data_IF_395102272038
#
_entry.id   IF_395102272038
#
_cell.length_a   1.000
_cell.length_b   1.000
_cell.length_c   1.000
_cell.angle_alpha   90.00
_cell.angle_beta   90.00
_cell.angle_gamma   90.00
#
_symmetry.space_group_name_H-M   'P 1'
#
loop_
_entity.id
_entity.type
_entity.pdbx_description
1 polymer ?
#
# COMPACT_ATOMS: atom_id res chain seq x y z
N UNK A 1 -29.32 -1.11 -45.94
CA UNK A 1 -28.94 0.05 -44.76
C UNK A 1 -29.38 0.27 -43.05
N UNK A 2 -28.87 -1.89 -42.89
CA UNK A 2 -29.57 -1.35 -41.49
C UNK A 2 -28.26 -2.16 -40.55
N UNK A 3 -27.07 -3.08 -41.47
CA UNK A 3 -26.35 -3.75 -40.60
C UNK A 3 -25.14 -3.01 -39.89
N UNK A 4 -24.91 -1.75 -40.50
CA UNK A 4 -23.61 -0.84 -40.39
C UNK A 4 -24.08 0.11 -39.40
N UNK A 5 -25.05 0.15 -39.45
CA UNK A 5 -25.41 1.29 -37.99
C UNK A 5 -25.41 0.59 -36.91
N UNK A 6 -26.01 -1.09 -36.34
CA UNK A 6 -25.70 -1.65 -35.70
C UNK A 6 -24.30 -1.99 -34.81
N UNK A 7 -23.08 -2.12 -35.83
CA UNK A 7 -22.14 -2.12 -35.78
C UNK A 7 -21.52 -1.16 -35.12
N UNK A 8 -21.63 0.20 -35.28
CA UNK A 8 -20.98 1.34 -35.07
C UNK A 8 -21.83 1.71 -33.34
N UNK A 9 -22.50 1.45 -33.50
CA UNK A 9 -23.74 1.87 -32.01
C UNK A 9 -22.91 0.45 -30.97
N UNK A 10 -22.45 -0.57 -31.10
CA UNK A 10 -21.92 -1.79 -30.25
C UNK A 10 -20.30 -0.80 -29.83
N UNK A 11 -19.61 -0.69 -30.83
CA UNK A 11 -18.26 -0.39 -30.95
C UNK A 11 -18.16 1.12 -30.13
N UNK A 12 -19.11 1.62 -30.11
CA UNK A 12 -19.25 3.17 -29.36
C UNK A 12 -20.00 2.70 -27.77
N UNK A 13 -20.17 1.86 -27.35
CA UNK A 13 -21.07 1.09 -26.03
C UNK A 13 -19.35 0.37 -25.32
N UNK A 14 -18.91 0.02 -26.40
CA UNK A 14 -17.64 -1.11 -25.60
C UNK A 14 -16.39 0.02 -25.40
N UNK A 15 -16.34 1.48 -26.33
CA UNK A 15 -15.34 2.81 -26.08
C UNK A 15 -15.55 3.19 -24.62
N UNK A 16 -16.96 3.64 -24.46
CA UNK A 16 -17.75 4.65 -22.95
C UNK A 16 -17.31 3.90 -21.91
N UNK A 17 -17.32 2.07 -21.81
CA UNK A 17 -17.38 1.34 -20.65
C UNK A 17 -15.90 1.51 -20.35
N UNK A 18 -15.15 1.64 -20.90
CA UNK A 18 -13.43 1.41 -20.71
C UNK A 18 -13.22 2.80 -20.18
N UNK A 19 -13.52 4.07 -19.60
CA UNK A 19 -13.36 5.53 -19.53
C UNK A 19 -13.41 5.28 -17.96
N UNK A 20 -14.29 4.55 -17.61
CA UNK A 20 -14.16 4.74 -15.98
C UNK A 20 -13.94 3.98 -15.38
N UNK A 21 -12.60 3.77 -15.62
CA UNK A 21 -11.98 3.35 -14.49
C UNK A 21 -11.02 4.30 -13.98
N UNK A 22 -11.89 4.83 -13.38
CA UNK A 22 -10.81 6.04 -12.30
C UNK A 22 -9.76 5.27 -11.26
N UNK A 23 -8.68 6.13 -11.18
CA UNK A 23 -7.60 5.23 -9.66
C UNK A 23 -8.51 5.27 -8.88
N UNK A 24 -8.81 3.81 -8.36
CA UNK A 24 -9.54 3.49 -7.22
C UNK A 24 -7.87 4.23 -6.33
N UNK A 25 -8.25 4.84 -5.52
CA UNK A 25 -7.06 5.37 -4.09
C UNK A 25 -8.19 5.32 -2.70
N UNK A 26 -7.23 4.79 -1.36
CA UNK A 26 -7.77 4.75 -0.35
C UNK A 26 -8.11 5.61 0.13
N UNK A 27 -7.41 7.00 -0.04
CA UNK A 27 -7.94 8.25 0.72
C UNK A 27 -9.06 8.65 0.07
N UNK A 28 -9.75 8.13 -0.71
CA UNK A 28 -11.24 8.87 -1.91
C UNK A 28 -12.03 8.15 -0.81
N UNK A 29 -12.05 7.37 -0.06
CA UNK A 29 -13.14 6.29 0.94
C UNK A 29 -14.02 7.54 1.68
N UNK A 30 -14.86 7.56 1.95
CA UNK A 30 -15.63 8.53 2.86
C UNK A 30 -15.87 8.20 4.31
N UNK A 31 -16.27 8.41 5.34
CA UNK A 31 -16.92 7.85 6.62
C UNK A 31 -18.13 7.52 6.37
N UNK A 32 -18.19 6.31 7.16
CA UNK A 32 -19.70 5.82 6.89
C UNK A 32 -20.03 4.81 5.63
N UNK A 33 -18.91 4.95 4.67
CA UNK A 33 -19.14 4.21 4.08
C UNK A 33 -18.96 2.43 4.11
N UNK A 34 -20.03 1.62 3.99
CA UNK A 34 -19.90 0.09 3.83
C UNK A 34 -18.66 0.01 3.30
N UNK A 35 -18.04 -1.28 4.66
CA UNK A 35 -17.09 -2.22 3.87
C UNK A 35 -17.06 -3.23 2.65
N UNK A 36 -18.32 -3.41 2.32
CA UNK A 36 -18.94 -3.69 1.05
C UNK A 36 -18.65 -2.75 0.17
N UNK A 37 -19.02 -1.64 0.08
CA UNK A 37 -18.42 -0.72 -1.04
C UNK A 37 -17.35 -0.09 -0.85
N UNK A 38 -16.80 -0.19 0.48
CA UNK A 38 -14.98 -0.15 -0.11
C UNK A 38 -13.95 -1.23 -0.63
N UNK A 39 -14.57 -2.81 -0.45
CA UNK A 39 -14.03 -3.39 -0.81
C UNK A 39 -14.67 -3.90 -2.48
N UNK A 40 -15.59 -3.48 -2.80
CA UNK A 40 -16.12 -3.29 -4.02
C UNK A 40 -14.85 -2.07 -5.40
N UNK A 41 -14.47 -0.97 -4.23
CA UNK A 41 -13.88 -0.12 -5.07
C UNK A 41 -12.58 -0.22 -5.08
N UNK A 42 -12.00 -0.59 -3.94
CA UNK A 42 -10.78 -0.93 -3.34
C UNK A 42 -10.44 -2.03 -3.87
N UNK A 43 -11.16 -3.50 -3.95
CA UNK A 43 -10.57 -4.42 -3.60
C UNK A 43 -10.55 -4.92 -2.11
N UNK A 44 -10.14 -6.66 -2.12
CA UNK A 44 -9.63 -6.97 -0.83
C UNK A 44 -8.46 -5.92 -0.34
N UNK A 45 -8.73 -5.77 1.20
CA UNK A 45 -7.67 -5.14 1.72
C UNK A 45 -6.15 -6.46 1.89
N UNK A 46 -4.93 -6.20 2.17
CA UNK A 46 -3.62 -7.28 1.93
C UNK A 46 -3.84 -7.49 3.61
N UNK A 47 -3.82 -6.75 4.84
CA UNK A 47 -4.25 -7.12 6.03
C UNK A 47 -5.84 -6.91 6.62
N UNK A 48 -6.13 -7.30 7.62
CA UNK A 48 -7.44 -7.50 8.49
C UNK A 48 -7.14 -7.51 10.01
N UNK A 49 -6.85 -6.46 10.60
CA UNK A 49 -6.29 -6.61 11.92
C UNK A 49 -7.60 -6.17 12.92
N UNK A 50 -7.72 -6.91 13.88
CA UNK A 50 -8.57 -6.44 15.21
C UNK A 50 -8.17 -5.81 15.91
N UNK A 51 -8.47 -4.35 16.68
CA UNK A 51 -8.18 -3.50 17.41
C UNK A 51 -8.74 -3.45 18.97
N UNK A 52 -7.95 -3.39 19.77
CA UNK A 52 -8.57 -3.22 21.12
C UNK A 52 -10.06 -2.11 21.38
N UNK A 53 -10.28 -1.56 20.43
CA UNK A 53 -11.37 -0.69 20.45
C UNK A 53 -12.79 -1.06 19.74
N UNK A 54 -12.44 -2.04 19.44
CA UNK A 54 -13.30 -3.43 18.58
C UNK A 54 -13.63 -3.33 16.99
N UNK A 55 -12.87 -2.01 16.26
CA UNK A 55 -12.72 -1.64 14.96
C UNK A 55 -12.16 -3.14 14.45
N UNK A 56 -11.86 -3.41 13.33
CA UNK A 56 -10.98 -3.94 12.47
C UNK A 56 -9.98 -2.78 11.31
N UNK A 57 -8.99 -2.97 11.41
CA UNK A 57 -8.19 -2.14 10.90
C UNK A 57 -7.90 -2.90 9.28
N UNK A 58 -8.49 -2.60 8.55
CA UNK A 58 -8.06 -3.00 7.02
C UNK A 58 -7.00 -2.08 6.72
N UNK A 59 -5.73 -2.36 5.69
CA UNK A 59 -4.66 -1.99 5.54
C UNK A 59 -4.51 -2.43 4.10
N UNK A 60 -4.54 -1.05 3.38
CA UNK A 60 -4.04 -0.95 2.16
C UNK A 60 -2.75 -0.30 1.22
N UNK A 61 -2.10 -0.88 1.10
CA UNK A 61 -0.77 -0.75 0.31
C UNK A 61 -1.09 -0.40 -1.05
N UNK A 62 -0.25 0.71 -1.34
CA UNK A 62 -0.19 1.38 -2.40
C UNK A 62 0.84 1.03 -3.74
N UNK A 63 1.68 0.31 -2.92
CA UNK A 63 3.38 -0.04 -3.45
C UNK A 63 2.82 -1.51 -4.32
N UNK A 64 3.88 -1.26 -5.09
CA UNK A 64 5.00 -0.20 -5.13
C UNK A 64 5.32 1.39 -6.27
N UNK A 65 3.93 1.30 -6.61
CA UNK A 65 3.56 2.53 -7.85
C UNK A 65 3.08 4.03 -6.63
N UNK A 66 3.04 3.80 -5.39
CA UNK A 66 2.55 5.13 -4.71
C UNK A 66 3.68 4.71 -3.41
N UNK A 67 3.28 5.93 -2.20
CA UNK A 67 4.39 5.78 -1.50
C UNK A 67 3.95 6.02 -0.09
N UNK A 68 2.66 5.37 -0.21
CA UNK A 68 1.58 5.16 0.89
C UNK A 68 0.98 3.86 1.28
N UNK A 69 0.37 3.69 2.45
CA UNK A 69 -0.36 2.59 3.24
C UNK A 69 -1.45 3.31 3.66
N UNK A 70 -2.84 2.71 3.68
CA UNK A 70 -3.70 3.44 4.18
C UNK A 70 -4.34 2.46 5.28
N UNK A 71 -4.82 2.88 6.11
CA UNK A 71 -5.49 1.85 7.24
C UNK A 71 -7.07 2.88 6.85
N UNK A 72 -7.90 2.00 7.10
CA UNK A 72 -9.39 1.96 7.16
C UNK A 72 -10.05 1.11 8.62
N UNK A 73 -10.38 1.90 9.01
CA UNK A 73 -11.09 1.18 10.44
C UNK A 73 -12.69 1.58 10.37
N UNK A 74 -13.16 0.16 10.25
CA UNK A 74 -14.06 -0.47 10.09
C UNK A 74 -14.76 -0.85 11.55
N UNK A 75 -16.03 -0.22 11.83
CA UNK A 75 -16.61 -0.69 13.51
C UNK A 75 -17.26 -2.12 12.77
N UNK A 76 -18.24 -2.34 13.53
CA UNK A 76 -19.23 -3.85 14.45
C UNK A 76 -20.22 -3.35 13.44
N UNK A 77 -20.64 -2.32 12.76
CA UNK A 77 -21.68 -2.25 11.84
C UNK A 77 -21.27 -2.54 10.26
N UNK A 78 -19.95 -2.47 10.05
CA UNK A 78 -19.10 -2.94 8.77
C UNK A 78 -18.97 -1.48 8.18
N UNK A 79 -18.84 -0.37 9.15
CA UNK A 79 -18.88 0.75 8.79
C UNK A 79 -17.38 1.57 8.48
N UNK A 80 -16.88 2.38 8.00
CA UNK A 80 -15.65 3.17 7.43
C UNK A 80 -15.78 4.44 8.86
N UNK A 81 -15.20 4.20 10.31
CA UNK A 81 -15.40 5.40 11.11
C UNK A 81 -14.00 6.02 10.97
N UNK A 82 -12.91 5.70 10.71
CA UNK A 82 -11.25 6.57 10.57
C UNK A 82 -10.75 5.76 9.53
N UNK A 83 -10.08 6.74 8.60
CA UNK A 83 -8.95 6.64 8.14
C UNK A 83 -7.85 7.12 7.94
N UNK A 84 -6.44 6.70 7.92
CA UNK A 84 -5.32 7.09 8.33
C UNK A 84 -4.03 6.93 7.28
N UNK A 85 -3.48 7.64 7.19
CA UNK A 85 -1.74 6.72 6.62
C UNK A 85 -1.20 6.56 7.47
N UNK A 86 -0.69 5.26 7.16
CA UNK A 86 0.19 4.18 7.80
C UNK A 86 1.43 4.07 8.04
N UNK A 87 2.08 4.82 7.08
CA UNK A 87 3.07 4.29 6.63
C UNK A 87 3.97 5.81 6.74
N UNK A 88 4.10 6.11 7.62
CA UNK A 88 4.63 7.24 8.53
C UNK A 88 5.50 7.08 10.00
N UNK A 89 6.66 7.84 9.61
CA UNK A 89 7.19 7.42 10.93
C UNK A 89 7.23 7.46 12.23
N UNK A 90 6.09 7.90 12.66
CA UNK A 90 5.34 8.03 14.37
C UNK A 90 5.21 6.69 14.04
N UNK A 91 4.63 5.77 13.33
CA UNK A 91 4.31 3.94 13.65
C UNK A 91 5.67 3.63 13.45
N UNK A 92 6.59 3.40 12.86
CA UNK A 92 7.75 2.33 12.92
C UNK A 92 7.79 2.08 13.90
N UNK A 93 7.78 2.52 15.56
CA UNK A 93 8.01 2.09 16.76
C UNK A 93 6.78 1.27 17.17
N UNK A 94 5.69 0.89 16.39
CA UNK A 94 4.95 -0.17 16.78
C UNK A 94 5.89 -1.90 16.39
N UNK A 95 6.88 -1.06 15.11
CA UNK A 95 7.97 -3.06 14.98
C UNK A 95 8.71 -2.37 16.04
N UNK A 96 9.24 -4.22 16.40
CA UNK A 96 10.30 -4.16 17.62
C UNK A 96 11.22 -5.12 16.95
N UNK A 97 12.53 -4.86 16.94
CA UNK A 97 14.01 -5.59 16.49
C UNK A 97 13.64 -6.59 17.25
N UNK A 98 13.89 -7.58 17.17
CA UNK A 98 13.80 -9.50 17.92
C UNK A 98 12.48 -9.84 17.91
N UNK A 99 11.69 -9.23 17.72
CA UNK A 99 10.21 -9.19 18.42
C UNK A 99 9.09 -9.62 17.05
N UNK A 100 9.04 -8.30 15.92
CA UNK A 100 8.28 -8.47 15.07
C UNK A 100 8.52 -9.37 14.21
N UNK A 101 7.69 -10.14 13.20
CA UNK A 101 8.18 -10.92 12.63
C UNK A 101 7.83 -10.41 11.18
N UNK A 102 7.64 -11.01 10.12
CA UNK A 102 6.93 -10.32 8.64
C UNK A 102 5.60 -10.15 8.59
N UNK A 103 4.81 -11.11 9.17
CA UNK A 103 3.40 -10.71 9.79
C UNK A 103 2.71 -9.64 10.04
N UNK A 104 3.74 -9.31 10.96
CA UNK A 104 3.40 -8.10 11.50
C UNK A 104 3.46 -6.88 10.92
N UNK A 105 5.07 -6.86 10.22
CA UNK A 105 5.06 -5.92 9.17
C UNK A 105 3.91 -6.30 8.23
N UNK A 106 3.40 -6.99 7.73
CA UNK A 106 2.70 -7.06 6.62
C UNK A 106 0.84 -6.69 7.06
N UNK A 107 0.41 -7.09 8.29
CA UNK A 107 -0.28 -6.85 8.87
C UNK A 107 -0.38 -5.13 9.23
N UNK A 108 0.80 -4.35 9.43
CA UNK A 108 0.57 -3.00 9.06
C UNK A 108 0.84 -2.20 8.06
N UNK A 109 1.66 -2.52 7.22
CA UNK A 109 1.86 -2.45 5.79
C UNK A 109 1.45 -3.19 4.65
N UNK A 110 1.43 -3.84 4.30
CA UNK A 110 0.77 -5.16 3.73
C UNK A 110 1.88 -5.19 2.34
N UNK A 111 1.49 -5.19 1.15
CA UNK A 111 2.87 -4.91 -0.20
C UNK A 111 3.60 -4.28 0.15
N UNK A 112 4.92 -4.55 0.33
CA UNK A 112 6.09 -3.80 -0.30
C UNK A 112 6.22 -3.35 -1.37
N UNK A 113 7.13 -2.42 -1.84
CA UNK A 113 7.77 -1.84 -3.04
C UNK A 113 8.46 -3.20 -3.69
N UNK A 114 9.41 -3.58 -3.03
CA UNK A 114 10.72 -4.92 -3.56
C UNK A 114 10.72 -5.52 -2.39
N UNK A 115 11.39 -6.65 -2.35
CA UNK A 115 11.75 -7.33 -1.52
C UNK A 115 13.37 -7.67 -2.41
N UNK A 116 14.59 -7.88 -1.20
CA UNK A 116 15.76 -8.26 -1.40
C UNK A 116 15.65 -9.71 -0.31
N UNK A 117 17.12 -10.14 -1.30
CA UNK A 117 17.64 -11.36 -0.33
C UNK A 117 19.09 -10.99 -0.29
N UNK A 118 19.49 -11.75 0.47
CA UNK A 118 21.12 -11.56 1.10
C UNK A 118 21.36 -12.62 1.68
N UNK A 119 21.79 -13.46 0.57
CA UNK A 119 22.15 -15.05 0.18
C UNK A 119 23.60 -14.89 1.21
N UNK A 120 24.77 -14.29 1.10
CA UNK A 120 25.88 -14.34 2.38
C UNK A 120 25.63 -14.63 4.04
N UNK A 121 24.28 -13.59 4.29
CA UNK A 121 23.91 -14.11 5.22
C UNK A 121 22.44 -14.08 5.80
N UNK A 122 22.01 -15.13 5.35
CA UNK A 122 20.81 -15.97 5.15
C UNK A 122 19.82 -14.81 5.79
N UNK A 123 19.86 -13.55 5.02
CA UNK A 123 18.67 -12.44 5.37
C UNK A 123 18.33 -11.47 4.35
N UNK A 124 16.79 -11.58 4.72
CA UNK A 124 16.15 -10.20 3.55
C UNK A 124 15.40 -9.31 4.08
N UNK A 125 15.37 -8.22 3.22
CA UNK A 125 14.51 -7.20 3.50
C UNK A 125 13.46 -6.54 2.77
N UNK A 126 12.47 -6.02 2.99
CA UNK A 126 11.33 -5.39 2.52
C UNK A 126 11.38 -3.96 2.23
N UNK A 127 11.17 -3.56 1.65
CA UNK A 127 11.46 -1.90 0.76
C UNK A 127 10.46 -1.10 0.98
N UNK A 128 9.66 -0.39 1.40
CA UNK A 128 8.59 0.19 1.23
C UNK A 128 9.13 1.72 1.44
N UNK A 129 8.87 2.67 0.36
CA UNK A 129 8.52 3.59 0.24
C UNK A 129 7.63 4.75 0.33
N UNK A 130 7.94 6.00 1.11
CA UNK A 130 7.71 7.00 1.81
C UNK A 130 7.82 8.29 1.29
N UNK A 131 6.89 9.28 1.55
CA UNK A 131 7.12 10.49 2.05
C UNK A 131 7.24 10.76 3.22
N UNK A 132 8.73 11.34 4.19
CA UNK A 132 9.15 11.62 5.27
C UNK A 132 8.44 13.02 5.43
N UNK A 133 8.31 13.89 6.69
CA UNK A 133 8.35 15.23 6.83
C UNK A 133 9.18 15.86 6.18
N UNK A 134 8.74 16.88 5.43
CA UNK A 134 9.26 17.90 4.88
C UNK A 134 9.11 17.60 2.98
N UNK A 135 8.54 16.16 2.74
CA UNK A 135 7.88 15.90 1.55
C UNK A 135 9.23 15.41 0.90
N UNK A 136 10.49 14.82 1.80
CA UNK A 136 11.74 13.48 1.17
C UNK A 136 10.59 12.63 1.02
N UNK A 137 11.24 12.06 -0.73
CA UNK A 137 11.15 10.61 -0.96
C UNK A 137 12.41 9.94 -0.04
N UNK A 138 12.35 8.72 0.62
CA UNK A 138 12.16 7.89 1.58
C UNK A 138 12.07 6.46 1.45
N UNK A 139 12.73 5.70 1.71
CA UNK A 139 12.60 4.23 2.12
C UNK A 139 12.93 3.61 3.37
N UNK A 140 11.87 2.62 3.98
CA UNK A 140 12.06 2.26 5.35
C UNK A 140 12.32 0.84 4.61
N UNK A 141 13.05 -0.30 5.21
CA UNK A 141 13.83 -1.20 5.01
C UNK A 141 13.48 -2.28 6.14
N UNK A 142 12.78 -3.22 7.08
CA UNK A 142 12.69 -3.98 7.70
C UNK A 142 13.45 -4.85 7.25
N UNK A 143 14.62 -5.44 7.80
CA UNK A 143 15.19 -6.70 7.88
C UNK A 143 14.82 -7.92 8.24
N UNK A 144 14.86 -9.09 8.00
CA UNK A 144 14.80 -10.15 8.79
C UNK A 144 15.35 -11.26 8.07
N UNK A 145 15.43 -12.02 9.71
CA UNK A 145 16.16 -13.94 9.55
C UNK A 145 15.61 -14.76 9.09
N UNK A 146 16.05 -15.91 8.70
CA UNK A 146 15.39 -16.84 8.25
C UNK A 146 14.28 -17.45 8.59
N UNK A 147 14.04 -17.27 9.60
CA UNK A 147 12.53 -17.13 10.32
C UNK A 147 11.57 -16.42 10.27
N UNK A 148 11.77 -15.58 9.51
CA UNK A 148 11.14 -14.16 9.64
C UNK A 148 10.92 -13.32 10.67
N UNK A 149 11.85 -13.13 11.72
CA UNK A 149 12.09 -12.08 12.74
C UNK A 149 12.95 -10.89 12.27
N UNK A 150 12.12 -9.80 12.51
CA UNK A 150 12.72 -8.28 12.24
C UNK A 150 13.85 -8.50 13.29
N UNK A 151 15.37 -8.17 12.48
CA UNK A 151 16.28 -8.46 12.95
C UNK A 151 17.18 -6.67 13.53
N UNK A 152 16.51 -5.91 12.31
CA UNK A 152 16.76 -4.07 12.19
C UNK A 152 15.54 -3.53 11.21
N UNK A 153 15.83 -2.12 11.36
CA UNK A 153 15.12 -1.42 10.19
C UNK A 153 15.71 -0.65 9.75
N UNK A 154 15.95 -0.30 9.04
CA UNK A 154 16.91 0.76 8.20
C UNK A 154 15.70 2.07 7.18
N UNK A 155 16.39 3.47 7.70
CA UNK A 155 15.58 4.40 6.80
C UNK A 155 16.91 5.10 6.03
N UNK A 156 16.46 4.99 4.75
CA UNK A 156 17.49 5.87 3.41
C UNK A 156 16.50 6.69 2.71
N UNK A 157 17.00 7.40 1.75
CA UNK A 157 16.34 7.71 0.32
C UNK A 157 15.60 6.53 -0.66
N UNK A 158 14.98 7.14 -0.80
CA UNK A 158 14.39 6.16 -1.58
C UNK A 158 15.12 6.04 -3.11
N UNK A 159 16.18 4.75 -3.40
CA UNK A 159 16.54 4.60 -4.05
C UNK A 159 16.41 4.80 -5.27
N UNK A 160 14.84 4.70 -6.13
CA UNK A 160 14.06 4.81 -6.78
C UNK A 160 13.81 6.06 -7.86
N UNK A 161 13.80 7.57 -6.80
CA UNK A 161 14.24 8.50 -6.88
C UNK A 161 15.49 9.23 -7.35
N UNK A 162 16.83 8.60 -6.04
CA UNK A 162 17.84 8.62 -6.55
C UNK A 162 18.54 8.53 -7.68
N UNK A 163 18.10 7.62 -8.44
CA UNK A 163 18.43 7.17 -9.69
C UNK A 163 18.37 8.37 -10.82
N UNK A 164 16.85 8.51 -10.84
CA UNK A 164 16.68 10.03 -11.16
C UNK A 164 17.23 11.16 -11.39
N UNK A 165 18.09 11.55 -10.29
CA UNK A 165 18.38 12.61 -9.89
C UNK A 165 19.85 12.07 -10.93
N UNK A 166 20.70 11.92 -10.38
CA UNK A 166 21.80 11.04 -11.35
C UNK A 166 21.67 10.98 -12.55
N UNK A 167 20.48 11.00 -13.09
CA UNK A 167 20.37 10.98 -14.83
C UNK A 167 20.03 12.03 -15.01
N UNK A 168 19.74 13.21 -14.96
CA UNK A 168 19.77 14.66 -14.78
C UNK A 168 20.84 15.09 -14.94
N UNK A 169 21.59 15.05 -13.72
CA UNK A 169 22.85 15.94 -13.77
C UNK A 169 23.97 15.05 -14.14
N UNK A 170 23.75 14.06 -15.43
CA UNK A 170 25.05 13.08 -16.29
C UNK A 170 26.58 12.53 -15.11
N UNK A 171 26.20 12.36 -14.24
CA UNK A 171 26.89 11.73 -13.60
C UNK A 171 26.65 10.33 -13.53
#
# INVERSE_FOLDING_TARGET
MSIWIRKAALTVWFSVAAVLVGCAHPQLVEMGESKEAVIAYLGEPQAKTAMPDGTVRYTYSIQPFGQEVWWLFVDSNGKVVAREQGLQEKYFSMLTPGKSTENDVWALWGRCAQKYEFRLVDEHAWMYRYKAPGGFDMAVWPQFDVNGVMQSMEVTQDPWKQDRVNLFLGF
#
